data_IF_485530031176
#
_entry.id   IF_485530031176
#
_cell.length_a   1.000
_cell.length_b   1.000
_cell.length_c   1.000
_cell.angle_alpha   90.00
_cell.angle_beta   90.00
_cell.angle_gamma   90.00
#
_symmetry.space_group_name_H-M   'P 1'
#
loop_
_entity.id
_entity.type
_entity.pdbx_description
1 polymer ?
#
# COMPACT_ATOMS: atom_id res chain seq x y z
N UNK A 1 23.01 -1.42 -20.88
CA UNK A 1 23.30 0.02 -19.23
C UNK A 1 22.09 0.69 -19.40
N UNK A 2 21.58 0.71 -20.87
CA UNK A 2 20.26 1.76 -20.83
C UNK A 2 19.01 1.59 -20.39
N UNK A 3 18.38 -0.08 -20.11
CA UNK A 3 17.53 -0.05 -19.25
C UNK A 3 17.74 0.36 -17.48
N UNK A 4 18.48 0.49 -17.16
CA UNK A 4 19.14 0.69 -15.60
C UNK A 4 19.02 2.59 -15.66
N UNK A 5 18.95 3.04 -16.52
CA UNK A 5 19.07 4.46 -16.78
C UNK A 5 17.61 5.27 -16.93
N UNK A 6 16.94 4.06 -18.15
CA UNK A 6 15.48 4.65 -18.18
C UNK A 6 14.76 4.01 -17.36
N UNK A 7 14.84 3.63 -16.37
CA UNK A 7 14.56 3.23 -15.29
C UNK A 7 14.67 4.08 -13.82
N UNK A 8 15.80 4.43 -13.98
CA UNK A 8 15.61 5.21 -12.83
C UNK A 8 15.45 7.08 -13.33
N UNK A 9 15.12 7.29 -14.61
CA UNK A 9 14.55 8.41 -14.99
C UNK A 9 12.92 8.37 -15.33
N UNK A 10 12.43 7.03 -15.16
CA UNK A 10 11.34 6.68 -14.59
C UNK A 10 10.86 7.16 -13.42
N UNK A 11 11.78 6.83 -12.37
CA UNK A 11 11.22 6.58 -10.84
C UNK A 11 11.52 7.63 -11.10
N UNK A 12 12.52 8.55 -11.06
CA UNK A 12 12.58 10.16 -10.94
C UNK A 12 11.07 10.85 -11.31
N UNK A 13 10.86 10.94 -12.29
CA UNK A 13 9.81 11.66 -13.09
C UNK A 13 8.41 11.31 -12.35
N UNK A 14 8.45 9.65 -12.05
CA UNK A 14 6.73 9.60 -11.34
C UNK A 14 7.68 10.03 -9.60
N UNK A 15 8.02 10.50 -8.70
CA UNK A 15 8.63 11.15 -7.56
C UNK A 15 8.31 12.45 -7.74
N UNK A 16 8.81 12.98 -8.96
CA UNK A 16 8.51 14.79 -8.99
C UNK A 16 7.02 15.08 -9.28
N UNK A 17 6.30 14.02 -9.75
CA UNK A 17 4.85 14.39 -10.17
C UNK A 17 4.50 14.01 -9.21
N UNK A 18 4.19 13.09 -8.30
CA UNK A 18 3.74 13.05 -6.99
C UNK A 18 4.34 14.41 -5.99
N UNK A 19 5.54 14.90 -5.89
CA UNK A 19 5.71 15.78 -5.07
C UNK A 19 5.12 17.23 -5.72
N UNK A 20 4.78 17.35 -6.74
CA UNK A 20 4.02 18.61 -7.58
C UNK A 20 2.75 18.42 -7.04
N UNK A 21 1.95 17.48 -7.56
CA UNK A 21 0.65 17.11 -6.73
C UNK A 21 0.72 17.23 -5.37
N UNK A 22 1.58 16.28 -4.69
CA UNK A 22 1.18 17.21 -2.92
C UNK A 22 1.01 18.30 -2.63
N UNK A 23 1.32 19.29 -3.55
CA UNK A 23 1.42 20.75 -3.44
C UNK A 23 0.38 21.25 -3.68
N UNK A 24 -0.41 20.62 -4.50
CA UNK A 24 -1.57 21.06 -5.48
C UNK A 24 -3.28 20.69 -4.94
N UNK A 25 -3.18 19.00 -4.38
CA UNK A 25 -4.15 18.43 -3.85
C UNK A 25 -4.86 19.13 -2.84
N UNK A 26 -5.78 19.34 -2.69
CA UNK A 26 -6.55 19.79 -0.93
C UNK A 26 -7.29 18.33 -0.81
N UNK A 27 -7.44 17.43 -1.39
CA UNK A 27 -7.99 16.01 -1.16
C UNK A 27 -7.18 14.77 -1.23
N UNK A 28 -7.24 14.28 0.05
CA UNK A 28 -6.04 13.11 -0.22
C UNK A 28 -6.46 12.07 -0.66
N UNK A 29 -7.81 11.86 -0.84
CA UNK A 29 -8.68 10.69 -1.96
C UNK A 29 -7.55 11.38 -3.43
N UNK A 30 -7.57 12.19 -3.94
CA UNK A 30 -7.44 12.47 -4.87
C UNK A 30 -5.85 12.71 -5.19
N UNK A 31 -5.22 13.02 -4.09
CA UNK A 31 -3.95 12.63 -4.01
C UNK A 31 -3.29 11.02 -4.27
N UNK A 32 -4.11 9.96 -3.25
CA UNK A 32 -3.79 9.00 -3.24
C UNK A 32 -3.99 7.96 -4.65
N UNK A 33 -4.75 8.75 -5.33
CA UNK A 33 -5.43 8.50 -6.65
C UNK A 33 -4.39 8.60 -7.53
N UNK A 34 -3.77 9.79 -7.70
CA UNK A 34 -2.78 10.23 -8.40
C UNK A 34 -1.26 10.14 -8.26
N UNK A 35 -0.98 9.30 -6.86
CA UNK A 35 -0.22 8.39 -6.63
C UNK A 35 0.19 6.98 -7.20
N UNK A 36 -1.29 6.34 -6.84
CA UNK A 36 -1.57 5.17 -7.89
C UNK A 36 -1.17 5.17 -9.43
N UNK A 37 -1.79 6.17 -9.82
CA UNK A 37 -1.73 6.37 -11.50
C UNK A 37 -0.47 6.54 -11.82
N UNK A 38 0.51 6.98 -10.69
CA UNK A 38 1.69 7.51 -11.26
C UNK A 38 2.71 5.94 -10.98
N UNK A 39 2.37 5.34 -9.71
CA UNK A 39 3.15 3.73 -9.84
C UNK A 39 2.97 2.77 -10.71
N UNK A 40 1.39 2.84 -10.86
CA UNK A 40 1.10 1.89 -12.21
C UNK A 40 1.83 1.88 -13.45
N UNK A 41 2.68 2.92 -13.49
CA UNK A 41 3.59 2.95 -15.13
C UNK A 41 4.87 2.68 -14.70
N UNK A 42 5.06 2.48 -13.72
CA UNK A 42 6.37 1.88 -13.48
C UNK A 42 6.55 0.65 -12.79
N UNK A 43 5.70 -0.43 -11.93
CA UNK A 43 5.24 -1.28 -11.52
C UNK A 43 4.05 -1.68 -11.69
N UNK A 44 3.95 -2.85 -11.30
CA UNK A 44 2.26 -3.45 -10.97
C UNK A 44 1.46 -3.24 -9.90
N UNK A 45 0.76 -2.47 -9.93
CA UNK A 45 -0.03 -1.92 -9.16
C UNK A 45 -2.14 -2.02 -9.15
N UNK A 46 -2.54 -3.25 -9.46
CA UNK A 46 -3.87 -3.60 -9.94
C UNK A 46 -4.62 -3.54 -8.58
N UNK A 47 -3.93 -4.28 -7.35
CA UNK A 47 -3.99 -4.09 -5.94
C UNK A 47 -3.18 -2.90 -5.42
N UNK A 48 -3.81 -2.14 -4.78
CA UNK A 48 -3.15 -0.78 -4.20
C UNK A 48 -4.07 -0.49 -3.31
N UNK A 49 -3.28 0.33 -1.98
CA UNK A 49 -4.23 0.28 -0.73
C UNK A 49 -3.43 1.34 0.10
N UNK A 50 -3.75 2.08 1.06
CA UNK A 50 -3.36 2.77 1.99
C UNK A 50 -4.37 2.38 3.48
N UNK A 51 -3.67 1.93 4.06
CA UNK A 51 -4.18 2.02 5.60
C UNK A 51 -3.54 2.66 6.75
N UNK A 52 -4.63 3.32 7.46
CA UNK A 52 -4.10 4.11 8.48
C UNK A 52 -4.31 3.61 9.98
N UNK A 53 -3.53 3.24 10.77
CA UNK A 53 -3.94 2.74 12.03
C UNK A 53 -3.51 4.16 12.79
N UNK A 54 -4.82 4.58 13.56
CA UNK A 54 -5.24 5.07 14.54
C UNK A 54 -4.51 4.46 16.10
N UNK A 55 -3.29 4.57 16.86
CA UNK A 55 -3.16 3.92 17.91
C UNK A 55 -3.90 4.72 19.13
N UNK A 56 -4.92 5.59 19.04
CA UNK A 56 -6.14 5.89 20.09
C UNK A 56 -6.89 4.92 20.47
N UNK A 57 -8.01 4.91 19.08
CA UNK A 57 -8.85 3.60 19.03
C UNK A 57 -8.49 2.17 18.71
N UNK A 58 -6.94 1.95 18.24
CA UNK A 58 -6.42 0.86 17.95
C UNK A 58 -7.24 -0.07 16.44
N UNK A 59 -7.73 1.56 15.63
CA UNK A 59 -8.87 1.08 14.54
C UNK A 59 -7.80 1.10 13.17
N UNK A 60 -8.25 0.43 12.15
CA UNK A 60 -6.86 0.52 10.93
C UNK A 60 -8.20 1.25 10.12
N UNK A 61 -7.79 2.08 9.09
CA UNK A 61 -8.82 2.69 7.84
C UNK A 61 -8.40 2.40 6.92
N UNK A 62 -9.28 2.44 6.15
CA UNK A 62 -8.49 2.43 4.33
C UNK A 62 -9.06 3.44 3.52
N UNK A 63 -8.44 4.88 3.81
CA UNK A 63 -8.84 6.01 2.93
C UNK A 63 -9.01 6.06 1.86
N UNK A 64 -7.78 4.69 0.88
CA UNK A 64 -7.93 4.46 -0.08
C UNK A 64 -7.46 3.12 -0.19
N UNK A 65 -8.45 2.21 -1.30
CA UNK A 65 -8.54 0.96 -1.70
C UNK A 65 -8.88 0.75 -3.09
N UNK A 66 -7.62 0.33 -3.67
CA UNK A 66 -8.08 -0.61 -5.04
C UNK A 66 -7.39 -2.14 -5.37
N UNK A 67 -8.83 -2.94 -5.55
CA UNK A 67 -9.03 -4.73 -5.32
C UNK A 67 -9.04 -4.77 -6.87
N UNK A 68 -8.42 -5.84 -7.01
CA UNK A 68 -9.31 -6.82 -8.38
C UNK A 68 -10.33 -7.66 -7.88
N UNK A 69 -10.26 -7.83 -6.76
CA UNK A 69 -11.49 -9.10 -6.21
C UNK A 69 -12.06 -8.82 -5.30
N UNK A 70 -11.32 -7.86 -4.17
CA UNK A 70 -12.60 -7.21 -3.37
C UNK A 70 -13.14 -5.50 -3.24
N UNK A 71 -14.01 -5.47 -2.85
CA UNK A 71 -14.81 -4.15 -2.79
C UNK A 71 -14.09 -3.40 -1.67
N UNK A 72 -14.18 -2.01 -2.00
CA UNK A 72 -13.60 -0.68 -1.01
C UNK A 72 -14.12 -1.58 0.00
N UNK A 73 -13.48 -0.93 1.33
CA UNK A 73 -14.32 -1.01 2.31
C UNK A 73 -14.58 0.32 2.64
N UNK A 74 -15.81 0.83 3.94
CA UNK A 74 -15.57 2.39 3.70
C UNK A 74 -14.42 3.19 4.79
N UNK A 75 -14.10 4.19 4.05
CA UNK A 75 -12.95 4.63 4.46
C UNK A 75 -13.18 5.10 6.29
N UNK A 76 -14.43 5.70 6.46
CA UNK A 76 -15.14 6.40 8.09
C UNK A 76 -15.19 5.16 8.74
N UNK A 77 -15.16 3.85 8.27
CA UNK A 77 -15.05 2.55 9.07
C UNK A 77 -14.16 1.98 9.46
N UNK A 78 -13.38 2.10 10.89
CA UNK A 78 -12.30 1.21 11.34
C UNK A 78 -12.44 -0.12 11.45
N UNK A 79 -11.50 -0.65 11.15
CA UNK A 79 -11.51 -2.42 11.33
C UNK A 79 -10.27 -2.61 12.57
N UNK A 80 -10.31 -3.23 13.49
CA UNK A 80 -9.48 -4.01 14.81
C UNK A 80 -8.07 -4.48 13.43
N UNK A 81 -6.99 -3.98 14.06
CA UNK A 81 -6.19 -4.56 13.65
C UNK A 81 -5.89 -6.38 14.53
N UNK A 82 -5.82 -6.54 13.12
CA UNK A 82 -5.67 -8.53 13.09
C UNK A 82 -4.38 -8.51 13.87
N UNK A 83 -4.30 -10.01 14.39
CA UNK A 83 -2.85 -10.18 14.44
C UNK A 83 -1.65 -10.18 14.10
N UNK A 84 -0.42 -9.72 14.25
CA UNK A 84 0.60 -9.99 13.12
C UNK A 84 0.77 -11.51 12.30
N UNK A 85 0.24 -12.68 13.17
CA UNK A 85 0.48 -13.76 12.36
C UNK A 85 -0.67 -14.11 11.46
N UNK A 86 -1.91 -13.08 11.72
CA UNK A 86 -2.88 -13.18 10.56
C UNK A 86 -3.25 -12.15 9.65
N UNK A 87 -1.99 -10.96 9.43
CA UNK A 87 -2.51 -10.09 8.37
C UNK A 87 -0.89 -9.90 8.62
N UNK A 88 -0.41 -9.31 7.15
CA UNK A 88 0.61 -9.02 6.70
C UNK A 88 0.88 -7.77 6.73
N UNK A 89 -0.22 -7.05 6.77
CA UNK A 89 -0.61 -5.44 7.69
C UNK A 89 -0.42 -4.81 8.67
N UNK A 90 -0.98 -5.95 9.80
CA UNK A 90 -0.87 -5.87 10.97
C UNK A 90 0.63 -6.00 11.06
N UNK A 91 1.72 -7.32 10.75
CA UNK A 91 2.85 -7.34 11.07
C UNK A 91 3.85 -5.96 10.36
N UNK A 92 3.12 -5.18 9.39
CA UNK A 92 4.03 -4.47 8.98
C UNK A 92 3.61 -3.29 10.12
N UNK A 93 2.30 -2.69 10.28
CA UNK A 93 2.55 -1.50 11.22
C UNK A 93 2.66 -1.84 12.64
N UNK A 94 2.87 -2.80 13.14
CA UNK A 94 3.53 -3.36 14.73
C UNK A 94 4.91 -3.47 14.20
N UNK A 95 5.68 -4.25 13.71
CA UNK A 95 7.29 -3.87 13.70
C UNK A 95 7.71 -2.58 12.77
N UNK A 96 6.87 -2.07 12.44
CA UNK A 96 7.23 -0.74 11.55
C UNK A 96 9.06 -0.90 10.37
N UNK A 97 8.23 -2.58 10.00
CA UNK A 97 9.44 -2.60 8.91
C UNK A 97 8.52 -3.10 7.49
N UNK A 98 9.42 -2.67 6.35
CA UNK A 98 8.74 -3.13 5.10
C UNK A 98 9.20 -5.04 4.87
N UNK A 99 8.06 -5.12 4.34
CA UNK A 99 7.61 -6.92 4.11
C UNK A 99 7.43 -6.80 2.55
N UNK A 100 8.61 -7.75 2.21
CA UNK A 100 8.41 -8.17 0.75
C UNK A 100 8.26 -9.61 0.94
N UNK A 101 7.47 -9.94 0.35
CA UNK A 101 6.84 -11.26 0.48
C UNK A 101 6.74 -12.28 -1.17
N UNK A 102 6.57 -13.27 -1.33
CA UNK A 102 6.07 -14.35 -2.11
C UNK A 102 4.53 -15.13 -1.58
N UNK A 103 3.93 -15.24 -2.48
CA UNK A 103 2.44 -16.29 -2.18
C UNK A 103 3.27 -17.50 -1.58
N UNK A 104 4.50 -18.19 -2.50
CA UNK A 104 4.87 -19.56 -1.86
C UNK A 104 5.37 -19.45 -0.67
N UNK A 105 6.15 -18.18 0.43
CA UNK A 105 6.56 -17.88 1.77
C UNK A 105 5.68 -18.36 2.64
N UNK A 106 4.28 -17.59 2.35
CA UNK A 106 3.28 -17.49 3.07
C UNK A 106 2.35 -18.97 3.12
N UNK A 107 1.91 -19.48 1.68
CA UNK A 107 1.74 -20.78 1.97
C UNK A 107 2.63 -21.75 3.24
N UNK A 108 3.75 -21.11 3.15
CA UNK A 108 4.94 -22.32 4.10
C UNK A 108 4.51 -21.69 5.40
N UNK A 109 4.41 -20.95 6.05
CA UNK A 109 4.06 -20.52 7.47
C UNK A 109 2.75 -21.20 7.50
N UNK A 110 1.49 -21.22 6.76
CA UNK A 110 0.59 -22.06 7.37
C UNK A 110 0.54 -23.01 7.53
N UNK A 111 1.57 -24.05 7.26
CA UNK A 111 1.70 -25.42 7.41
C UNK A 111 2.51 -26.00 8.88
N UNK A 112 3.62 -25.19 8.80
CA UNK A 112 4.42 -25.20 10.11
C UNK A 112 3.80 -24.78 11.63
N UNK A 113 1.78 -24.67 11.61
CA UNK A 113 1.50 -23.97 12.48
C UNK A 113 0.28 -25.48 13.26
N UNK A 114 0.13 -26.32 12.79
CA UNK A 114 -1.04 -27.36 12.96
C UNK A 114 -0.63 -28.43 13.73
#
# INVERSE_FOLDING_TARGET
>A
MESRLSRLEAVQTVLLEIGQRSSSCNDISEFLQAVHAALARIMYSANFYVALNDQDDGLVRFPYFVDEFDPAPDPKQGVALASPGQSPTAWVILNRRTLVMTADEEAGKKIDGA
#
